data_IF_920709046408
#
_entry.id   IF_920709046408
#
_cell.length_a   1.000
_cell.length_b   1.000
_cell.length_c   1.000
_cell.angle_alpha   90.00
_cell.angle_beta   90.00
_cell.angle_gamma   90.00
#
_symmetry.space_group_name_H-M   'P 1'
#
loop_
_entity.id
_entity.type
_entity.pdbx_description
1 polymer ?
#
# COMPACT_ATOMS: atom_id res chain seq x y z
N UNK A 1 7.24 12.13 11.47
CA UNK A 1 6.96 11.25 12.44
C UNK A 1 6.70 9.66 11.37
N UNK A 2 6.70 8.78 12.33
CA UNK A 2 6.36 7.21 11.84
C UNK A 2 5.08 6.66 12.08
N UNK A 3 4.93 6.50 10.65
CA UNK A 3 3.90 5.15 11.34
C UNK A 3 3.96 3.76 10.99
N UNK A 4 3.22 3.58 11.71
CA UNK A 4 3.18 1.71 12.27
C UNK A 4 2.18 1.50 11.13
N UNK A 5 3.18 0.49 10.59
CA UNK A 5 2.33 -0.71 9.49
C UNK A 5 1.38 -2.00 9.95
N UNK A 6 0.53 -1.54 10.15
CA UNK A 6 -0.34 -2.76 10.92
C UNK A 6 -0.71 -3.78 9.82
N UNK A 7 -0.68 -5.14 9.61
CA UNK A 7 -0.57 -5.90 8.52
C UNK A 7 -1.50 -7.21 9.21
N UNK A 8 -2.68 -7.78 8.16
CA UNK A 8 -3.63 -8.75 8.64
C UNK A 8 -3.19 -9.90 7.91
N UNK A 9 -3.88 -10.66 8.27
CA UNK A 9 -3.59 -12.36 7.92
C UNK A 9 -3.71 -12.28 6.32
N UNK A 10 -5.18 -11.56 6.32
CA UNK A 10 -5.74 -11.24 4.72
C UNK A 10 -4.34 -10.73 3.70
N UNK A 11 -3.90 -10.00 4.28
CA UNK A 11 -3.29 -8.99 3.34
C UNK A 11 -2.05 -9.78 3.23
N UNK A 12 -1.15 -10.09 4.49
CA UNK A 12 0.09 -10.77 4.64
C UNK A 12 0.14 -11.61 3.68
N UNK A 13 -1.15 -12.90 3.21
CA UNK A 13 -1.50 -13.70 2.16
C UNK A 13 -1.59 -13.16 0.85
N UNK A 14 -1.99 -11.74 0.83
CA UNK A 14 -2.09 -11.77 -0.85
C UNK A 14 -1.28 -10.75 -1.35
N UNK A 15 0.18 -10.32 -0.18
CA UNK A 15 1.54 -9.67 -0.67
C UNK A 15 2.41 -10.97 -1.04
N UNK A 16 2.23 -11.90 0.34
CA UNK A 16 3.31 -12.93 -0.25
C UNK A 16 2.45 -13.77 -2.06
N UNK A 17 1.43 -13.17 -2.19
CA UNK A 17 0.77 -14.29 -3.55
C UNK A 17 1.27 -13.51 -4.42
N UNK A 18 1.24 -12.24 -4.58
CA UNK A 18 1.86 -11.23 -5.24
C UNK A 18 3.35 -10.77 -5.73
N UNK A 19 4.06 -10.81 -4.72
CA UNK A 19 5.13 -11.31 -4.44
C UNK A 19 5.89 -12.48 -5.24
N UNK A 20 5.35 -13.28 -4.79
CA UNK A 20 5.80 -14.58 -5.98
C UNK A 20 5.35 -14.54 -7.31
N UNK A 21 4.25 -13.73 -7.68
CA UNK A 21 4.00 -14.07 -9.24
C UNK A 21 5.26 -12.51 -9.77
N UNK A 22 5.49 -11.41 -9.11
CA UNK A 22 6.15 -10.49 -9.47
C UNK A 22 7.84 -10.51 -8.42
N UNK A 23 8.26 -11.60 -8.51
CA UNK A 23 9.58 -11.54 -7.76
C UNK A 23 10.64 -10.19 -7.88
N UNK A 24 10.65 -9.60 -9.10
CA UNK A 24 11.44 -8.87 -9.50
C UNK A 24 11.17 -7.31 -8.95
N UNK A 25 9.50 -7.04 -8.44
CA UNK A 25 9.59 -6.01 -7.44
C UNK A 25 9.71 -6.34 -5.97
N UNK A 26 10.36 -7.07 -5.78
CA UNK A 26 10.97 -7.57 -4.22
C UNK A 26 11.06 -6.28 -3.71
N UNK A 27 12.27 -6.34 -4.40
CA UNK A 27 13.00 -4.59 -3.25
C UNK A 27 11.94 -3.25 -3.88
N UNK A 28 11.58 -3.61 -4.73
CA UNK A 28 10.68 -1.92 -4.61
C UNK A 28 9.73 -2.23 -3.44
N UNK A 29 8.97 -3.14 -3.52
CA UNK A 29 7.71 -3.17 -2.62
C UNK A 29 8.20 -2.73 -1.05
N UNK A 30 9.66 -3.90 -1.08
CA UNK A 30 10.34 -3.25 0.44
C UNK A 30 10.53 -1.99 0.36
N UNK A 31 11.08 -0.95 -0.37
CA UNK A 31 11.27 0.26 -0.61
C UNK A 31 10.04 1.15 -0.24
N UNK A 32 9.07 0.70 -1.11
CA UNK A 32 7.71 1.09 -1.26
C UNK A 32 6.84 1.31 0.08
N UNK A 33 7.11 0.47 1.34
CA UNK A 33 6.31 -0.05 2.73
C UNK A 33 7.76 1.04 3.38
N UNK A 34 8.86 0.89 3.26
CA UNK A 34 9.74 1.84 4.39
C UNK A 34 9.37 3.42 4.01
N UNK A 35 9.37 3.71 3.09
CA UNK A 35 9.11 5.29 2.93
C UNK A 35 7.66 5.41 2.92
N UNK A 36 6.62 4.39 2.78
CA UNK A 36 5.07 4.46 3.37
C UNK A 36 5.10 5.01 4.93
N UNK A 37 5.71 4.10 5.81
CA UNK A 37 5.95 4.29 7.21
C UNK A 37 6.40 5.72 7.61
N UNK A 38 7.87 6.09 6.78
CA UNK A 38 8.36 7.61 7.11
C UNK A 38 7.68 8.75 6.90
N UNK A 39 7.04 8.61 5.36
CA UNK A 39 6.39 9.39 4.85
C UNK A 39 5.39 9.23 4.42
N UNK A 40 4.20 9.08 4.56
CA UNK A 40 3.13 8.88 3.07
C UNK A 40 2.75 9.62 2.63
N UNK A 41 3.02 10.92 2.78
CA UNK A 41 3.10 12.09 2.13
C UNK A 41 4.13 12.14 0.83
N UNK A 42 4.88 11.42 0.99
CA UNK A 42 6.45 11.57 0.10
C UNK A 42 5.56 11.26 -1.21
N UNK A 43 6.13 12.74 -2.55
CA UNK A 43 5.90 12.65 -3.60
C UNK A 43 5.67 11.54 -4.92
N UNK A 44 6.63 10.41 -4.40
CA UNK A 44 6.70 9.03 -4.81
C UNK A 44 5.77 8.61 -4.59
N UNK A 45 5.14 8.29 -3.60
CA UNK A 45 4.31 7.24 -3.23
C UNK A 45 2.53 7.95 -3.66
N UNK A 46 2.63 8.75 -4.30
CA UNK A 46 1.34 9.54 -4.75
C UNK A 46 0.01 8.87 -4.43
N UNK A 47 0.01 9.03 -2.84
CA UNK A 47 -0.77 8.73 -2.02
C UNK A 47 -2.30 9.46 -2.71
N UNK A 48 -3.19 8.97 -3.17
CA UNK A 48 -4.53 9.65 -3.10
C UNK A 48 -5.84 9.01 -2.45
N UNK A 49 -6.87 9.66 -2.11
CA UNK A 49 -7.44 9.30 -1.06
C UNK A 49 -8.63 8.36 -2.67
N UNK A 50 -9.94 7.09 -2.59
CA UNK A 50 -10.31 6.54 -3.59
C UNK A 50 -11.75 7.19 -3.06
N UNK A 51 -12.53 7.12 -4.19
CA UNK A 51 -13.64 7.45 -4.15
C UNK A 51 -14.83 6.63 -4.16
N UNK A 52 -16.48 6.62 -3.93
CA UNK A 52 -17.60 5.42 -4.13
C UNK A 52 -16.97 4.33 -3.36
N UNK A 53 -17.70 3.34 -3.85
CA UNK A 53 -17.59 1.90 -2.63
C UNK A 53 -16.17 1.63 -2.10
N UNK A 54 -14.94 2.18 -2.58
CA UNK A 54 -13.95 2.37 -1.73
C UNK A 54 -13.96 3.49 -0.85
N UNK A 55 -14.36 4.70 -0.48
CA UNK A 55 -14.69 5.61 -0.09
C UNK A 55 -13.83 5.24 1.40
N UNK A 56 -12.89 6.44 1.33
CA UNK A 56 -12.26 5.90 3.27
C UNK A 56 -10.67 5.46 2.62
N UNK A 57 -10.79 4.28 1.80
CA UNK A 57 -9.51 3.77 1.35
C UNK A 57 -8.26 4.98 0.56
N UNK A 58 -7.45 4.77 0.76
CA UNK A 58 -6.28 5.62 -0.09
C UNK A 58 -5.63 4.60 -0.74
N UNK A 59 -4.37 4.25 -2.09
CA UNK A 59 -3.88 3.93 -2.25
C UNK A 59 -2.08 5.09 -2.76
N UNK A 60 -1.41 4.13 -2.56
CA UNK A 60 0.17 4.29 -3.15
C UNK A 60 0.34 3.45 -4.65
N UNK A 61 1.52 4.17 -5.00
CA UNK A 61 2.11 3.87 -5.98
C UNK A 61 3.51 2.83 -5.68
N UNK A 62 3.37 1.40 -6.30
CA UNK A 62 4.60 0.67 -5.96
C UNK A 62 5.82 0.98 -7.58
N UNK A 63 5.22 1.08 -8.16
CA UNK A 63 5.58 1.50 -9.89
C UNK A 63 4.78 2.15 -10.83
N UNK A 64 4.46 2.17 -11.63
CA UNK A 64 3.35 3.20 -12.88
C UNK A 64 2.48 1.87 -12.89
N UNK A 65 2.69 0.56 -12.56
CA UNK A 65 1.76 -0.50 -12.78
C UNK A 65 0.99 -1.05 -11.70
N UNK A 66 1.76 -0.99 -10.54
CA UNK A 66 1.18 -1.98 -9.32
C UNK A 66 1.27 -0.58 -8.04
N UNK A 67 -0.18 -0.95 -7.28
CA UNK A 67 0.01 -0.21 -6.17
C UNK A 67 -0.61 -1.23 -4.90
N UNK A 68 -0.53 -0.74 -4.04
CA UNK A 68 -1.71 -0.89 -2.43
C UNK A 68 -2.37 0.34 -2.51
N UNK A 69 -3.61 -0.56 -2.06
CA UNK A 69 -4.79 -0.03 -0.96
C UNK A 69 -4.48 0.07 0.32
N UNK A 70 -4.99 0.78 1.25
CA UNK A 70 -4.25 0.99 2.53
C UNK A 70 -5.62 2.09 2.91
N UNK A 71 -5.70 1.32 4.51
CA UNK A 71 -6.29 2.58 5.23
C UNK A 71 -5.33 3.59 6.10
N UNK A 72 -5.60 4.61 5.83
CA UNK A 72 -4.92 5.81 6.38
C UNK A 72 -5.49 5.37 7.91
N UNK A 73 -4.86 5.46 9.09
CA UNK A 73 -5.96 5.75 10.52
C UNK A 73 -4.85 6.94 11.23
N UNK A 74 -4.80 8.47 10.84
CA UNK A 74 -4.05 9.45 11.39
C UNK A 74 -4.15 9.34 12.17
N UNK A 75 -5.21 9.36 13.36
CA UNK A 75 -5.11 9.14 14.82
C UNK A 75 -4.10 8.49 15.57
N UNK A 76 -4.20 7.67 15.22
CA UNK A 76 -3.29 6.61 15.76
C UNK A 76 -2.03 6.26 14.89
N UNK A 77 -1.94 7.08 13.95
CA UNK A 77 -0.95 7.09 13.29
C UNK A 77 -0.49 5.49 12.65
N UNK A 78 -1.43 5.01 12.34
CA UNK A 78 -1.21 3.18 11.42
C UNK A 78 -1.66 3.57 10.33
N UNK A 79 -0.96 2.68 9.73
CA UNK A 79 -1.24 2.26 7.94
C UNK A 79 -1.50 0.99 7.94
N UNK A 80 -2.96 0.45 7.51
CA UNK A 80 -3.49 -0.85 7.05
C UNK A 80 -3.10 -1.14 5.99
N UNK A 81 -2.36 -1.78 5.25
CA UNK A 81 -2.27 -2.30 3.74
C UNK A 81 -3.77 -2.90 3.73
N UNK A 82 -4.53 -3.06 2.61
CA UNK A 82 -5.70 -4.08 2.54
C UNK A 82 -5.30 -4.93 1.00
N UNK A 83 -4.79 -4.38 -0.22
CA UNK A 83 -4.67 -5.29 -0.92
C UNK A 83 -3.44 -4.96 -1.76
N UNK A 84 -3.16 -5.45 -2.79
CA UNK A 84 -1.72 -5.00 -3.71
C UNK A 84 -2.00 -5.86 -4.93
N UNK A 85 -1.46 -4.95 -6.12
CA UNK A 85 -1.85 -5.78 -7.52
C UNK A 85 -1.74 -4.39 -8.35
N UNK A 86 -2.25 -4.39 -9.64
CA UNK A 86 -2.08 -3.69 -10.53
C UNK A 86 -3.07 -2.80 -10.64
N UNK A 87 -3.35 -1.61 -11.69
CA UNK A 87 -4.46 -0.49 -11.20
C UNK A 87 -6.49 -1.47 -11.04
N UNK A 88 -6.15 -2.07 -11.81
CA UNK A 88 -7.22 -2.39 -12.02
C UNK A 88 -7.68 -3.80 -10.80
N UNK A 89 -6.94 -4.46 -10.58
CA UNK A 89 -6.73 -5.27 -9.35
C UNK A 89 -7.28 -4.90 -7.70
N UNK A 90 -6.67 -3.45 -7.56
CA UNK A 90 -6.78 -3.38 -6.10
C UNK A 90 -8.27 -2.20 -6.54
N UNK A 91 -8.87 -1.71 -7.71
CA UNK A 91 -9.89 -1.09 -7.99
C UNK A 91 -11.15 -1.80 -7.93
#
# INVERSE_FOLDING_TARGET
MNYTLVFTDQYTRRAARFLKQHPQLHEQYRKTLLLLQANPQHPSLRLHALAGKLSGLHTVSINLSYRITLELVIREQQIVPINVGDHDAVY
#
